data_IF_381036991378
#
_entry.id   IF_381036991378
#
_cell.length_a   1.000
_cell.length_b   1.000
_cell.length_c   1.000
_cell.angle_alpha   90.00
_cell.angle_beta   90.00
_cell.angle_gamma   90.00
#
_symmetry.space_group_name_H-M   'P 1'
#
loop_
_entity.id
_entity.type
_entity.pdbx_description
1 polymer ?
#
# COMPACT_ATOMS: atom_id res chain seq x y z
N UNK A 1 -31.25 -6.11 14.12
CA UNK A 1 -30.84 -4.80 14.31
C UNK A 1 -30.07 -4.47 12.96
N UNK A 2 -31.53 -3.76 12.19
CA UNK A 2 -31.15 -3.61 10.69
C UNK A 2 -30.51 -2.48 10.87
N UNK A 3 -29.00 -2.62 9.57
CA UNK A 3 -27.63 -1.62 9.65
C UNK A 3 -28.66 -0.56 8.96
N UNK A 4 -28.32 0.60 9.19
CA UNK A 4 -28.88 2.02 8.84
C UNK A 4 -28.30 2.39 7.45
N UNK A 5 -28.33 1.84 6.38
CA UNK A 5 -27.74 2.45 5.09
C UNK A 5 -27.64 4.11 5.29
N UNK A 6 -26.13 4.23 5.49
CA UNK A 6 -25.80 5.77 5.14
C UNK A 6 -26.32 6.60 3.57
N UNK A 7 -27.24 6.76 3.37
CA UNK A 7 -26.77 7.55 1.95
C UNK A 7 -25.76 8.22 1.78
N UNK A 8 -25.17 8.10 0.72
CA UNK A 8 -24.18 9.20 0.88
C UNK A 8 -22.15 8.71 0.91
N UNK A 9 -21.94 7.62 1.68
CA UNK A 9 -20.78 7.17 1.42
C UNK A 9 -19.90 6.41 0.33
N UNK A 10 -19.12 7.67 -0.12
CA UNK A 10 -18.38 7.43 -1.81
C UNK A 10 -17.60 5.62 -1.32
N UNK A 11 -17.67 5.28 -2.46
CA UNK A 11 -17.19 3.65 -2.81
C UNK A 11 -15.59 3.77 -2.87
N UNK A 12 -15.09 3.02 -2.86
CA UNK A 12 -13.17 3.54 -2.72
C UNK A 12 -12.73 3.66 -4.60
N UNK A 13 -13.70 3.46 -5.21
CA UNK A 13 -13.38 3.20 -6.69
C UNK A 13 -13.52 4.76 -6.49
N UNK A 14 -14.98 5.28 -6.53
CA UNK A 14 -15.50 6.83 -6.69
C UNK A 14 -14.49 7.51 -5.84
N UNK A 15 -13.98 7.35 -4.77
CA UNK A 15 -12.79 8.22 -3.72
C UNK A 15 -11.58 8.02 -4.79
N UNK A 16 -11.19 6.87 -5.08
CA UNK A 16 -9.86 6.77 -6.00
C UNK A 16 -10.10 7.87 -7.09
N UNK A 17 -11.13 7.86 -7.72
CA UNK A 17 -11.57 8.65 -9.13
C UNK A 17 -11.61 10.43 -8.83
N UNK A 18 -12.20 10.95 -7.59
CA UNK A 18 -12.31 12.08 -6.99
C UNK A 18 -10.74 12.57 -6.81
N UNK A 19 -10.04 11.52 -6.09
CA UNK A 19 -8.60 12.06 -5.19
C UNK A 19 -7.65 12.20 -6.89
N UNK A 20 -8.04 11.50 -8.03
CA UNK A 20 -6.90 11.68 -9.15
C UNK A 20 -6.95 12.74 -9.62
N UNK A 21 -8.61 13.33 -10.31
CA UNK A 21 -8.93 14.51 -10.62
C UNK A 21 -8.42 15.89 -9.73
N UNK A 22 -8.50 15.96 -8.33
CA UNK A 22 -7.97 16.81 -7.69
C UNK A 22 -6.68 17.23 -7.53
N UNK A 23 -5.50 15.35 -7.29
CA UNK A 23 -4.17 15.25 -7.30
C UNK A 23 -4.05 15.86 -8.47
N UNK A 24 -4.56 15.36 -9.65
CA UNK A 24 -4.23 16.22 -11.37
C UNK A 24 -4.24 17.63 -11.54
N UNK A 25 -4.85 18.17 -10.82
CA UNK A 25 -5.10 19.87 -10.99
C UNK A 25 -4.01 20.16 -10.06
N UNK A 26 -3.38 19.59 -8.99
CA UNK A 26 -1.93 20.86 -8.65
C UNK A 26 -1.01 20.40 -9.94
N UNK A 27 -0.35 21.92 -9.19
CA UNK A 27 1.02 22.18 -9.45
C UNK A 27 1.95 22.14 -8.87
N UNK A 28 3.01 21.69 -9.19
CA UNK A 28 4.62 21.57 -8.51
C UNK A 28 5.33 22.19 -9.06
N UNK A 29 6.55 22.66 -8.51
CA UNK A 29 7.86 23.46 -8.64
C UNK A 29 9.14 23.15 -8.67
N UNK A 30 10.05 23.43 -9.46
CA UNK A 30 11.40 23.17 -9.02
C UNK A 30 11.98 23.00 -7.47
N UNK A 31 12.51 22.01 -6.85
CA UNK A 31 13.00 21.03 -7.88
C UNK A 31 12.44 19.56 -7.79
N UNK A 32 11.36 19.58 -8.44
CA UNK A 32 9.71 18.89 -8.45
C UNK A 32 10.13 18.87 -10.30
N UNK A 33 10.81 18.16 -10.67
CA UNK A 33 10.84 18.30 -12.76
C UNK A 33 9.63 17.55 -12.86
N UNK A 34 8.94 16.70 -12.49
CA UNK A 34 7.92 15.58 -13.18
C UNK A 34 7.14 15.00 -11.60
N UNK A 35 5.92 14.63 -12.32
CA UNK A 35 4.49 14.45 -11.19
C UNK A 35 4.23 13.05 -11.61
N UNK A 36 3.94 11.75 -11.19
CA UNK A 36 3.01 10.80 -12.03
C UNK A 36 2.05 10.47 -11.00
N UNK A 37 0.64 10.58 -11.55
CA UNK A 37 -0.42 10.20 -10.91
C UNK A 37 -1.10 8.85 -11.29
N UNK A 38 -0.65 7.92 -10.57
CA UNK A 38 -0.76 6.34 -11.08
C UNK A 38 -2.43 6.09 -10.91
N UNK A 39 -3.40 6.80 -10.46
CA UNK A 39 -4.69 6.49 -10.37
C UNK A 39 -5.33 7.26 -11.37
N UNK A 40 -4.36 7.85 -12.68
CA UNK A 40 -5.17 8.28 -13.86
C UNK A 40 -4.50 7.26 -14.74
N UNK A 41 -3.16 7.39 -15.48
CA UNK A 41 -2.99 6.54 -16.12
C UNK A 41 -2.53 5.07 -16.44
N UNK A 42 -2.37 4.80 -14.86
CA UNK A 42 -2.73 3.13 -14.42
C UNK A 42 -4.12 2.40 -13.60
N UNK A 43 -5.15 3.80 -14.37
CA UNK A 43 -6.43 3.88 -13.54
C UNK A 43 -7.14 2.37 -13.44
N UNK A 44 -7.13 1.16 -14.52
CA UNK A 44 -8.10 0.12 -14.33
C UNK A 44 -7.44 -0.87 -13.37
N UNK A 45 -5.89 -1.54 -13.66
CA UNK A 45 -5.12 -1.91 -12.52
C UNK A 45 -5.53 -1.29 -10.59
N UNK A 46 -5.44 -0.04 -10.92
CA UNK A 46 -6.14 0.50 -9.16
C UNK A 46 -7.10 0.09 -9.19
N UNK A 47 -8.42 -0.04 -9.86
CA UNK A 47 -9.87 0.12 -10.06
C UNK A 47 -10.21 -1.43 -9.24
N UNK A 48 -9.51 -2.46 -10.41
CA UNK A 48 -9.80 -3.64 -10.57
C UNK A 48 -9.16 -4.07 -8.91
N UNK A 49 -7.97 -3.60 -8.34
CA UNK A 49 -7.63 -4.00 -7.14
C UNK A 49 -8.81 -3.75 -5.72
N UNK A 50 -9.09 -2.45 -6.15
CA UNK A 50 -9.98 -1.64 -4.96
C UNK A 50 -11.74 -2.88 -5.24
N UNK A 51 -11.79 -3.10 -6.24
CA UNK A 51 -13.26 -4.29 -6.61
C UNK A 51 -13.27 -5.66 -5.95
N UNK A 52 -11.50 -6.03 -6.27
CA UNK A 52 -11.35 -7.44 -5.90
C UNK A 52 -11.13 -7.38 -4.13
N UNK A 53 -10.52 -6.78 -3.60
CA UNK A 53 -9.70 -6.59 -2.33
C UNK A 53 -10.22 -5.88 -1.35
N UNK A 54 -10.71 -4.27 -1.77
CA UNK A 54 -11.54 -3.40 -0.59
C UNK A 54 -12.62 -4.00 -0.05
N UNK A 55 -12.87 -4.04 1.55
CA UNK A 55 -13.56 -4.51 2.16
C UNK A 55 -14.35 -3.75 3.08
N UNK A 56 -15.68 -3.76 4.11
CA UNK A 56 -16.12 -2.81 4.92
C UNK A 56 -15.79 -3.77 6.34
N UNK A 57 -15.72 -3.41 7.29
CA UNK A 57 -15.35 -3.63 8.44
C UNK A 57 -14.03 -4.55 8.63
N UNK A 58 -12.97 -4.33 7.72
CA UNK A 58 -11.72 -4.77 7.93
C UNK A 58 -11.04 -4.60 9.28
N UNK A 59 -10.49 -4.95 9.87
CA UNK A 59 -9.47 -5.38 11.14
C UNK A 59 -8.70 -4.42 11.23
N UNK A 60 -7.89 -4.27 9.63
CA UNK A 60 -7.18 -2.91 9.88
C UNK A 60 -6.90 -2.45 8.65
N UNK A 61 -6.73 -1.20 8.02
CA UNK A 61 -6.29 -0.17 6.83
C UNK A 61 -4.75 -0.19 6.85
N UNK A 62 -3.94 -0.45 6.08
CA UNK A 62 -2.54 -0.15 6.12
C UNK A 62 -2.27 1.11 5.04
N UNK A 63 -2.21 2.14 5.75
CA UNK A 63 -1.22 2.94 5.00
C UNK A 63 0.62 3.66 4.79
N UNK A 64 -0.02 3.51 3.38
CA UNK A 64 2.03 3.68 2.86
C UNK A 64 2.08 5.35 2.71
N UNK A 65 3.10 5.90 2.61
CA UNK A 65 3.09 7.38 2.06
C UNK A 65 2.89 7.33 0.71
N UNK A 66 3.49 7.25 0.15
CA UNK A 66 3.06 7.36 -1.84
C UNK A 66 3.50 6.22 -2.58
N UNK A 67 3.86 6.44 -4.06
CA UNK A 67 4.24 5.34 -4.80
C UNK A 67 5.50 5.35 -4.74
N UNK A 68 6.46 4.25 -5.11
CA UNK A 68 7.47 4.43 -5.30
C UNK A 68 7.30 4.05 -6.95
N UNK A 69 8.58 4.17 -7.69
CA UNK A 69 8.65 4.68 -9.02
C UNK A 69 8.78 3.21 -10.38
N UNK A 70 8.89 2.42 -9.30
CA UNK A 70 8.67 0.60 -10.02
C UNK A 70 8.14 0.00 -9.90
N UNK A 71 6.83 0.26 -8.48
CA UNK A 71 5.77 -0.24 -8.02
C UNK A 71 4.32 0.36 -8.08
N UNK A 72 3.95 0.97 -7.43
CA UNK A 72 2.84 1.60 -7.96
C UNK A 72 2.32 2.32 -8.80
N UNK A 73 3.49 3.14 -9.50
CA UNK A 73 4.08 4.24 -10.61
C UNK A 73 3.70 2.94 -11.48
N UNK A 74 4.07 1.68 -11.72
CA UNK A 74 4.02 0.90 -12.88
C UNK A 74 2.56 0.16 -12.67
N UNK A 75 2.16 -0.09 -11.80
CA UNK A 75 0.98 -1.12 -11.08
C UNK A 75 0.21 -0.72 -11.10
N UNK A 76 -0.55 0.97 -10.70
CA UNK A 76 -1.52 1.11 -9.91
C UNK A 76 -1.63 0.48 -8.78
N UNK A 77 -1.16 -0.05 -8.02
CA UNK A 77 -1.88 -0.84 -6.62
C UNK A 77 -0.63 -0.28 -5.84
N UNK A 78 -1.12 -0.26 -5.02
CA UNK A 78 -0.27 0.00 -3.45
C UNK A 78 0.83 -0.56 -2.84
N UNK A 79 2.07 -0.18 -3.16
CA UNK A 79 2.81 -1.06 -3.06
C UNK A 79 3.20 -1.62 -3.94
N UNK A 80 2.67 -1.90 -4.85
CA UNK A 80 2.57 -3.30 -6.02
C UNK A 80 3.77 -3.73 -6.83
N UNK A 81 4.44 -4.33 -6.27
CA UNK A 81 6.02 -4.66 -6.98
C UNK A 81 5.41 -5.63 -8.26
N UNK A 82 5.63 -5.27 -9.54
CA UNK A 82 4.94 -6.04 -10.71
C UNK A 82 4.56 -7.77 -10.61
N UNK A 83 5.79 -8.35 -10.13
CA UNK A 83 5.73 -10.19 -10.48
C UNK A 83 4.27 -10.47 -9.16
N UNK A 84 4.51 -9.36 -8.11
CA UNK A 84 3.59 -9.88 -7.14
C UNK A 84 2.26 -9.61 -7.48
N UNK A 85 1.90 -8.23 -8.37
CA UNK A 85 0.74 -7.88 -8.26
C UNK A 85 -0.30 -8.91 -9.63
N UNK A 86 0.64 -8.98 -10.52
CA UNK A 86 0.44 -9.89 -11.67
C UNK A 86 -0.01 -11.83 -11.09
N UNK A 87 1.23 -12.06 -10.41
CA UNK A 87 1.03 -13.05 -9.93
C UNK A 87 0.49 -14.19 -8.61
N UNK A 88 0.08 -13.07 -8.09
CA UNK A 88 -0.05 -13.33 -6.50
C UNK A 88 -1.82 -12.84 -6.77
N UNK A 89 -1.82 -11.48 -7.19
CA UNK A 89 -3.00 -10.28 -6.59
C UNK A 89 -3.99 -10.56 -8.11
N UNK A 90 -3.24 -11.31 -8.88
CA UNK A 90 -3.89 -11.86 -10.62
C UNK A 90 -4.93 -10.52 -10.60
N UNK A 91 -3.68 -9.24 -10.96
CA UNK A 91 -4.01 -8.12 -11.88
C UNK A 91 -2.92 -8.11 -12.96
N UNK A 92 -3.66 -7.84 -14.28
CA UNK A 92 -2.78 -7.50 -15.48
C UNK A 92 -3.78 -7.02 -16.17
N UNK A 93 -3.77 -5.49 -16.02
CA UNK A 93 -4.60 -4.92 -16.48
C UNK A 93 -3.97 -3.87 -17.56
N UNK A 94 -4.25 -2.94 -18.71
CA UNK A 94 -3.69 -2.09 -19.49
C UNK A 94 -3.36 -1.05 -18.32
N UNK A 95 -2.14 -0.45 -18.45
CA UNK A 95 -1.67 1.07 -18.14
C UNK A 95 -0.97 1.58 -19.31
N UNK A 96 -1.65 3.01 -19.31
CA UNK A 96 -1.18 3.96 -20.23
C UNK A 96 -0.11 4.92 -19.63
N UNK A 97 0.21 5.87 -20.67
CA UNK A 97 1.08 6.62 -20.22
C UNK A 97 0.84 8.11 -19.71
N UNK A 98 1.99 8.31 -18.73
CA UNK A 98 1.16 9.30 -18.04
C UNK A 98 1.72 11.24 -19.57
N UNK A 99 1.16 12.07 -19.10
CA UNK A 99 1.38 12.89 -20.12
C UNK A 99 2.99 13.55 -20.31
N UNK A 100 3.61 13.41 -19.49
CA UNK A 100 4.97 13.44 -19.68
C UNK A 100 5.90 12.60 -18.37
N UNK A 101 6.96 11.65 -19.65
CA UNK A 101 7.19 10.79 -19.05
C UNK A 101 8.83 11.46 -18.33
N UNK A 102 9.17 11.23 -16.68
CA UNK A 102 10.59 11.57 -16.84
C UNK A 102 11.78 10.21 -17.49
N UNK A 103 12.83 10.49 -18.23
CA UNK A 103 13.44 9.95 -19.27
C UNK A 103 14.45 9.03 -18.37
N UNK A 104 14.68 8.82 -16.82
CA UNK A 104 15.39 8.01 -15.87
C UNK A 104 14.22 7.00 -15.24
N UNK A 105 12.91 7.38 -15.09
CA UNK A 105 11.76 6.79 -14.75
C UNK A 105 10.34 6.65 -15.68
N UNK A 106 10.88 5.71 -16.88
CA UNK A 106 9.95 5.66 -17.79
C UNK A 106 8.40 4.58 -17.15
N UNK A 107 7.38 4.35 -17.53
CA UNK A 107 6.46 3.98 -17.26
C UNK A 107 6.15 2.51 -18.34
N UNK A 108 6.25 1.45 -18.08
CA UNK A 108 6.30 0.38 -18.69
C UNK A 108 5.46 -0.56 -18.30
N UNK A 109 4.59 -0.38 -17.15
CA UNK A 109 3.61 -1.14 -16.51
C UNK A 109 3.80 -2.24 -16.28
N UNK A 110 3.16 -3.34 -16.60
CA UNK A 110 3.31 -4.75 -16.07
C UNK A 110 4.67 -5.44 -16.86
N UNK A 111 5.42 -4.28 -17.68
CA UNK A 111 6.50 -5.39 -18.68
C UNK A 111 8.04 -4.53 -17.59
N UNK A 112 7.71 -3.76 -16.55
CA UNK A 112 8.15 -2.98 -16.29
C UNK A 112 9.74 -4.77 -15.55
N UNK A 113 10.73 -4.31 -15.85
CA UNK A 113 11.75 -5.05 -15.67
C UNK A 113 12.39 -5.22 -13.83
N UNK A 114 11.87 -4.12 -13.45
CA UNK A 114 12.48 -3.62 -12.51
C UNK A 114 11.44 -4.01 -10.75
N UNK A 115 12.07 -4.74 -10.10
CA UNK A 115 11.30 -4.80 -8.65
C UNK A 115 11.48 -3.97 -7.57
N UNK A 116 10.23 -3.92 -6.83
CA UNK A 116 10.07 -2.81 -6.31
C UNK A 116 10.53 -3.34 -5.09
N UNK A 117 11.23 -3.06 -3.88
CA UNK A 117 12.09 -3.98 -2.79
C UNK A 117 10.86 -3.66 -1.59
N UNK A 118 10.08 -2.71 -1.33
CA UNK A 118 8.77 -2.32 -0.22
C UNK A 118 8.00 -3.27 -0.67
N UNK A 119 7.47 -3.15 -2.22
CA UNK A 119 6.43 -4.24 -2.10
C UNK A 119 6.60 -5.34 -2.37
N UNK A 120 7.88 -5.76 -2.85
CA UNK A 120 8.14 -7.46 -2.66
C UNK A 120 7.95 -7.97 -1.33
N UNK A 121 8.65 -6.91 -0.41
CA UNK A 121 9.07 -7.29 1.36
C UNK A 121 7.08 -7.27 1.57
N UNK A 122 6.71 -6.42 1.27
CA UNK A 122 4.66 -6.60 1.89
C UNK A 122 3.88 -7.46 1.26
N UNK A 123 3.78 -7.36 0.01
CA UNK A 123 2.91 -8.58 -0.55
C UNK A 123 3.77 -9.91 -0.76
N UNK A 124 5.24 -10.22 -0.78
CA UNK A 124 5.89 -11.59 -0.34
C UNK A 124 5.39 -11.57 1.13
N UNK A 125 4.93 -10.96 2.36
CA UNK A 125 5.22 -11.44 3.47
C UNK A 125 3.30 -11.68 3.48
N UNK A 126 2.58 -11.07 2.69
CA UNK A 126 1.43 -11.27 2.70
C UNK A 126 1.06 -12.66 1.92
N UNK A 127 1.61 -13.49 0.84
CA UNK A 127 1.80 -14.63 0.27
C UNK A 127 1.99 -15.59 1.34
N UNK A 128 2.98 -15.49 1.76
CA UNK A 128 3.89 -16.59 2.69
C UNK A 128 2.92 -16.96 4.02
N UNK A 129 2.39 -15.95 4.54
CA UNK A 129 1.25 -15.49 5.80
C UNK A 129 0.09 -15.81 5.58
N UNK A 130 -0.53 -15.31 4.59
CA UNK A 130 -1.93 -15.82 4.41
C UNK A 130 -2.22 -16.67 3.45
N UNK A 131 -1.11 -16.41 2.27
CA UNK A 131 -1.62 -18.27 1.36
C UNK A 131 -2.30 -17.85 -0.21
N UNK A 132 -3.30 -16.57 0.15
CA UNK A 132 -4.43 -16.08 -1.03
C UNK A 132 -4.24 -14.67 -0.44
N UNK A 133 -4.38 -13.59 -1.64
CA UNK A 133 -4.51 -12.30 -1.26
C UNK A 133 -6.24 -12.01 -0.87
N UNK A 134 -6.86 -12.95 -1.12
CA UNK A 134 -8.79 -13.05 -0.65
C UNK A 134 -8.36 -13.42 1.41
N UNK A 135 -7.68 -13.84 1.37
CA UNK A 135 -7.69 -14.10 3.19
C UNK A 135 -7.01 -13.08 3.91
N UNK A 136 -6.37 -12.02 3.02
CA UNK A 136 -5.61 -11.24 3.37
C UNK A 136 -6.59 -9.84 3.65
N UNK A 137 -7.72 -10.20 2.37
CA UNK A 137 -8.27 -8.97 2.10
C UNK A 137 -9.75 -8.84 3.16
N UNK A 138 -10.45 -9.95 3.86
CA UNK A 138 -11.09 -10.36 4.17
C UNK A 138 -10.62 -9.51 5.61
N UNK A 139 -9.04 -9.33 5.80
CA UNK A 139 -8.97 -8.67 7.80
C UNK A 139 -8.41 -7.39 7.02
N UNK A 140 -7.73 -7.26 6.18
CA UNK A 140 -6.62 -6.17 5.79
C UNK A 140 -6.84 -5.27 4.34
N UNK A 141 -7.11 -4.01 4.06
CA UNK A 141 -7.08 -3.52 3.24
C UNK A 141 -5.50 -2.28 3.31
N UNK A 142 -4.84 -2.43 1.64
CA UNK A 142 -3.66 -1.62 1.50
C UNK A 142 -4.01 -0.34 0.90
N UNK A 143 -3.59 0.88 1.50
CA UNK A 143 -3.82 2.24 0.70
C UNK A 143 -2.17 2.62 0.81
N UNK A 144 -2.32 3.81 -0.15
CA UNK A 144 -1.59 5.11 0.04
C UNK A 144 -1.73 6.36 0.42
N UNK A 145 -1.84 7.22 1.29
CA UNK A 145 -2.03 8.32 1.72
C UNK A 145 -1.54 9.38 0.38
N UNK A 146 -0.64 9.30 0.36
CA UNK A 146 -0.57 10.52 -0.98
C UNK A 146 -0.74 9.70 -2.41
N UNK A 147 -1.43 9.89 -3.36
CA UNK A 147 -1.01 9.48 -4.71
C UNK A 147 -0.31 9.50 -5.80
N UNK A 148 0.64 10.71 -5.44
CA UNK A 148 1.72 11.18 -6.63
C UNK A 148 2.93 10.74 -6.09
N UNK A 149 3.51 10.27 -7.66
CA UNK A 149 5.29 10.29 -7.36
C UNK A 149 6.01 11.73 -7.67
N UNK A 150 6.69 12.08 -7.01
CA UNK A 150 7.10 13.19 -7.16
C UNK A 150 8.56 13.23 -7.84
N UNK A 151 9.31 13.73 -8.50
CA UNK A 151 10.49 13.18 -8.83
C UNK A 151 11.42 14.78 -9.36
N UNK A 152 12.46 14.46 -8.83
CA UNK A 152 13.60 15.50 -9.58
C UNK A 152 14.30 15.59 -10.96
N UNK A 153 15.27 16.57 -11.67
CA UNK A 153 15.45 16.13 -13.04
C UNK A 153 16.34 15.16 -12.88
N UNK A 154 17.31 14.74 -11.75
CA UNK A 154 17.96 13.72 -12.25
C UNK A 154 17.23 12.35 -11.82
N UNK A 155 15.85 12.08 -11.80
CA UNK A 155 15.18 11.02 -11.28
C UNK A 155 15.49 10.67 -10.05
N UNK A 156 15.53 11.18 -9.47
CA UNK A 156 15.61 11.15 -7.54
C UNK A 156 14.14 11.18 -7.52
N UNK A 157 13.53 10.32 -6.44
CA UNK A 157 12.11 10.24 -5.97
C UNK A 157 12.13 11.18 -4.82
N UNK A 158 11.10 11.95 -4.51
CA UNK A 158 10.93 13.15 -3.77
C UNK A 158 9.95 12.67 -2.75
N UNK A 159 9.58 12.79 -1.81
CA UNK A 159 8.67 11.98 -0.59
C UNK A 159 7.53 13.65 -0.44
N UNK A 160 6.42 13.23 -0.44
CA UNK A 160 5.39 14.21 -0.20
C UNK A 160 5.87 15.48 0.97
N UNK A 161 6.70 14.87 2.15
CA UNK A 161 6.83 15.76 3.13
C UNK A 161 8.24 16.84 2.85
N UNK A 162 8.82 16.43 2.20
CA UNK A 162 10.07 17.64 1.24
C UNK A 162 9.66 18.37 0.42
N UNK A 163 8.63 18.71 -0.37
CA UNK A 163 7.53 19.48 -0.87
C UNK A 163 7.62 20.76 0.20
N UNK A 164 7.41 21.83 -1.14
CA UNK A 164 7.22 23.41 -0.30
C UNK A 164 6.09 23.39 0.73
N UNK A 165 5.90 23.93 1.59
CA UNK A 165 4.87 24.23 2.06
C UNK A 165 3.30 24.84 1.14
N UNK A 166 3.46 25.49 0.50
CA UNK A 166 2.66 25.75 -0.50
C UNK A 166 2.12 25.07 -1.39
N UNK A 167 2.76 23.93 -1.53
CA UNK A 167 2.63 22.51 -2.89
C UNK A 167 1.65 21.86 -1.65
N UNK A 168 2.50 21.57 -0.41
CA UNK A 168 2.17 20.19 0.39
C UNK A 168 0.81 20.64 0.85
N UNK A 169 0.91 21.75 1.71
CA UNK A 169 -0.65 22.10 1.96
C UNK A 169 -1.60 21.95 1.58
N UNK A 170 -1.93 22.39 0.37
CA UNK A 170 -3.05 21.45 -0.67
C UNK A 170 -3.13 20.01 -1.00
N UNK A 171 -1.80 19.68 -1.09
CA UNK A 171 -2.28 18.21 -1.47
C UNK A 171 -1.87 17.47 -0.33
N UNK A 172 -1.81 17.68 1.25
CA UNK A 172 -2.11 17.28 2.56
C UNK A 172 -3.83 16.92 2.58
N UNK A 173 -4.27 18.33 2.58
CA UNK A 173 -5.96 18.59 2.33
C UNK A 173 -6.60 17.29 1.83
N UNK A 174 -6.33 17.44 0.57
CA UNK A 174 -6.93 16.40 -0.40
C UNK A 174 -6.67 14.90 0.20
N UNK A 175 -5.13 14.89 0.38
CA UNK A 175 -4.89 13.29 0.80
C UNK A 175 -5.59 12.79 2.19
N UNK A 176 -6.14 13.89 3.23
CA UNK A 176 -6.47 13.58 4.34
C UNK A 176 -7.74 13.64 4.33
N UNK A 177 -8.96 14.30 3.28
CA UNK A 177 -9.85 14.41 3.12
C UNK A 177 -10.15 12.73 2.06
N UNK A 178 -9.39 12.32 1.23
CA UNK A 178 -9.48 10.69 0.89
C UNK A 178 -9.27 10.13 1.83
N UNK A 179 -8.50 9.78 2.59
CA UNK A 179 -8.07 8.92 3.96
C UNK A 179 -9.72 9.15 4.91
N UNK A 180 -10.23 10.51 5.14
CA UNK A 180 -11.24 10.34 5.60
C UNK A 180 -12.52 9.00 4.88
N UNK A 181 -12.88 9.65 3.80
CA UNK A 181 -13.94 9.07 3.27
C UNK A 181 -13.54 7.67 3.25
N UNK A 182 -12.03 7.20 2.90
CA UNK A 182 -12.01 5.80 2.63
C UNK A 182 -11.99 5.17 3.81
N UNK A 183 -11.23 5.76 5.23
CA UNK A 183 -11.98 5.22 6.64
C UNK A 183 -13.44 5.09 6.69
N UNK A 184 -14.58 6.41 6.24
CA UNK A 184 -16.01 6.26 6.96
C UNK A 184 -16.48 4.90 6.30
N UNK A 185 -16.06 4.59 4.70
CA UNK A 185 -16.16 3.45 3.86
C UNK A 185 -15.87 1.92 4.32
N UNK A 186 -14.50 2.05 4.66
CA UNK A 186 -14.15 0.72 4.80
C UNK A 186 -14.62 0.81 6.61
N UNK A 187 -14.29 1.55 7.67
CA UNK A 187 -14.94 1.49 8.74
C UNK A 187 -13.76 0.43 9.81
N UNK A 188 -12.44 0.54 9.23
CA UNK A 188 -11.50 -0.55 9.67
C UNK A 188 -11.58 -0.48 11.56
N UNK A 189 -11.34 -1.84 12.27
CA UNK A 189 -10.56 -1.67 13.58
C UNK A 189 -9.84 -0.59 13.79
N UNK A 190 -9.20 -0.56 12.80
CA UNK A 190 -7.79 0.10 13.27
C UNK A 190 -7.06 0.73 11.84
N UNK A 191 -6.44 1.67 11.86
CA UNK A 191 -5.79 2.30 10.74
C UNK A 191 -4.49 2.05 11.25
N UNK A 192 -3.53 1.60 10.78
CA UNK A 192 -1.75 0.96 10.43
C UNK A 192 -0.93 2.07 9.61
N UNK A 193 0.07 2.59 9.79
CA UNK A 193 0.83 3.54 9.23
C UNK A 193 1.98 2.58 9.05
N UNK A 194 2.27 2.48 7.34
CA UNK A 194 3.50 1.81 7.49
C UNK A 194 4.70 2.73 7.21
N UNK A 195 5.29 3.32 8.18
CA UNK A 195 5.49 4.47 9.07
C UNK A 195 5.46 5.32 9.83
N UNK A 196 6.14 6.04 10.23
CA UNK A 196 6.23 7.23 10.95
C UNK A 196 4.92 8.57 10.45
N UNK A 197 5.54 8.52 8.89
CA UNK A 197 4.96 10.04 8.42
C UNK A 197 3.33 9.45 7.94
N UNK A 198 3.25 8.13 7.68
CA UNK A 198 1.62 8.05 7.41
C UNK A 198 0.76 7.68 8.68
N UNK A 199 1.18 7.34 9.70
CA UNK A 199 0.74 7.10 11.05
C UNK A 199 0.44 9.08 11.53
N UNK A 200 1.49 9.58 11.00
CA UNK A 200 1.52 10.85 11.70
C UNK A 200 0.31 11.59 11.29
N UNK A 201 0.22 11.41 9.22
CA UNK A 201 -0.67 11.86 8.77
C UNK A 201 -2.15 11.32 8.93
N UNK A 202 -2.06 9.97 9.42
CA UNK A 202 -4.02 9.55 10.21
C UNK A 202 -3.99 10.24 11.24
N UNK A 203 -3.25 10.35 12.13
CA UNK A 203 -3.56 11.17 13.23
C UNK A 203 -4.02 12.42 12.94
N UNK A 204 -3.15 13.22 12.25
CA UNK A 204 -3.73 14.50 11.84
C UNK A 204 -5.40 14.66 11.16
N UNK A 205 -5.28 13.82 10.03
CA UNK A 205 -6.35 13.61 8.86
C UNK A 205 -8.05 13.24 9.70
N UNK A 206 -7.99 12.20 10.40
CA UNK A 206 -8.70 11.63 11.44
C UNK A 206 -9.25 12.10 12.79
N UNK A 207 -8.18 12.90 13.48
CA UNK A 207 -8.18 13.58 15.03
C UNK A 207 -8.61 12.34 16.39
N UNK A 208 -9.30 12.91 17.01
CA UNK A 208 -9.48 11.72 18.21
C UNK A 208 -10.78 11.19 18.00
N UNK A 209 -11.85 11.10 16.95
CA UNK A 209 -13.37 10.63 17.18
C UNK A 209 -12.49 9.09 15.27
N UNK A 210 -11.41 9.43 15.20
CA UNK A 210 -11.48 8.13 14.35
C UNK A 210 -10.76 6.91 14.99
N UNK A 211 -10.83 5.72 13.87
CA UNK A 211 -10.24 4.52 14.68
C UNK A 211 -8.93 4.68 15.74
N UNK A 212 -8.61 3.46 16.43
CA UNK A 212 -7.04 4.06 17.00
C UNK A 212 -6.04 3.51 15.86
N UNK A 213 -5.22 4.49 16.14
CA UNK A 213 -3.84 4.32 14.72
C UNK A 213 -2.63 4.17 15.80
N UNK A 214 -1.70 3.35 14.80
CA UNK A 214 -0.59 2.39 15.31
C UNK A 214 -0.09 2.42 14.11
N UNK A 215 1.40 2.27 14.36
CA UNK A 215 2.63 2.55 13.29
C UNK A 215 3.03 1.01 12.81
N UNK A 216 3.64 0.63 12.50
CA UNK A 216 4.45 -0.66 11.63
C UNK A 216 6.04 0.06 11.40
N UNK A 217 6.95 -0.41 11.48
CA UNK A 217 8.25 -0.48 10.44
C UNK A 217 8.02 -0.44 8.90
N UNK A 218 8.58 0.79 8.42
CA UNK A 218 8.12 0.87 6.46
C UNK A 218 9.22 -0.15 5.95
N UNK A 219 8.63 -1.12 4.77
CA UNK A 219 9.44 -2.21 3.98
C UNK A 219 10.67 -1.50 3.32
N UNK A 220 11.26 -0.07 3.34
CA UNK A 220 11.79 0.71 2.31
C UNK A 220 12.88 -0.06 2.58
N UNK A 221 14.00 -0.16 1.16
CA UNK A 221 15.30 -0.24 1.89
C UNK A 221 16.39 0.61 2.55
N UNK A 222 15.56 1.72 2.56
CA UNK A 222 16.86 3.02 3.02
C UNK A 222 16.59 2.88 4.63
N UNK A 223 15.97 1.89 5.16
CA UNK A 223 15.57 1.27 6.15
C UNK A 223 16.60 0.55 6.86
N UNK A 224 17.71 0.83 7.62
CA UNK A 224 18.72 -0.37 8.23
C UNK A 224 18.14 -1.42 9.19
N UNK A 225 16.74 -1.14 9.72
CA UNK A 225 16.22 -2.06 10.20
C UNK A 225 15.86 -3.25 9.36
N UNK A 226 15.19 -2.36 8.48
CA UNK A 226 14.23 -3.24 7.64
C UNK A 226 14.70 -4.02 6.66
N UNK A 227 16.65 -3.75 6.52
CA UNK A 227 17.22 -4.53 5.83
C UNK A 227 17.60 -5.76 6.58
N UNK A 228 17.56 -5.76 8.14
CA UNK A 228 17.83 -6.75 9.08
C UNK A 228 16.41 -8.12 9.32
N UNK A 229 15.97 -7.81 8.67
CA UNK A 229 14.33 -8.74 9.02
C UNK A 229 13.56 -8.17 8.62
N UNK A 230 12.56 -6.84 8.43
CA UNK A 230 11.72 -6.76 8.10
C UNK A 230 10.34 -7.41 8.54
N UNK A 231 10.22 -8.54 8.39
CA UNK A 231 9.34 -9.41 8.55
C UNK A 231 9.16 -9.88 10.17
N UNK A 232 10.03 -10.30 10.48
CA UNK A 232 10.46 -10.83 11.90
C UNK A 232 9.72 -9.40 13.11
N UNK A 233 10.43 -7.65 12.55
CA UNK A 233 9.78 -6.76 13.09
C UNK A 233 8.24 -6.66 13.18
N UNK A 234 8.27 -6.53 11.83
CA UNK A 234 6.69 -6.28 11.81
C UNK A 234 5.31 -7.11 11.90
N UNK A 235 5.64 -8.26 12.29
CA UNK A 235 4.85 -9.46 12.91
C UNK A 235 4.91 -9.24 14.06
N UNK A 236 6.24 -9.03 14.64
CA UNK A 236 6.09 -8.77 16.70
C UNK A 236 5.31 -7.31 16.93
N UNK A 237 5.20 -6.47 15.61
CA UNK A 237 4.69 -5.01 16.13
C UNK A 237 3.12 -5.27 15.85
N UNK A 238 2.74 -5.97 15.32
CA UNK A 238 1.25 -6.45 15.01
C UNK A 238 0.48 -6.87 15.86
N UNK A 239 1.18 -7.93 16.57
CA UNK A 239 0.96 -8.94 17.60
C UNK A 239 0.99 -8.01 19.10
N UNK A 240 2.28 -6.91 19.11
CA UNK A 240 2.07 -5.55 20.39
C UNK A 240 0.88 -5.03 20.23
N UNK A 241 0.40 -5.14 19.17
CA UNK A 241 -0.70 -4.10 18.82
C UNK A 241 -2.25 -5.04 19.18
N UNK A 242 -1.90 -6.54 19.32
CA UNK A 242 -3.16 -6.92 19.17
C UNK A 242 -3.87 -8.01 17.88
N UNK A 243 -2.77 -7.56 16.97
CA UNK A 243 -3.50 -8.69 15.56
C UNK A 243 -2.57 -9.78 15.92
N UNK A 244 -3.45 -10.86 15.93
CA UNK A 244 -3.28 -12.14 15.74
C UNK A 244 -2.85 -12.46 14.18
N UNK A 245 -1.80 -13.08 13.47
CA UNK A 245 -1.04 -13.50 12.57
C UNK A 245 -1.62 -15.00 12.30
N UNK A 246 -2.29 -15.59 11.05
CA UNK A 246 -2.05 -17.10 10.75
C UNK A 246 -1.15 -17.65 10.89
N UNK A 247 -0.75 -18.88 11.13
CA UNK A 247 0.11 -19.85 10.97
C UNK A 247 0.70 -19.83 9.69
N UNK A 248 1.78 -19.76 9.37
CA UNK A 248 2.49 -19.11 7.86
C UNK A 248 2.34 -20.42 7.75
N UNK A 249 2.58 -20.73 5.73
CA UNK A 249 3.19 -21.71 5.17
C UNK A 249 4.37 -22.69 5.76
N UNK A 250 5.42 -21.98 6.10
CA UNK A 250 6.87 -22.03 6.44
C UNK A 250 6.95 -22.77 7.85
N UNK A 251 5.92 -23.73 8.44
CA UNK A 251 6.05 -23.63 9.77
C UNK A 251 5.96 -25.02 9.82
N UNK A 252 6.11 -25.87 8.92
CA UNK A 252 5.51 -27.17 9.33
C UNK A 252 7.20 -27.88 9.48
N UNK A 253 7.30 -28.15 10.28
CA UNK A 253 8.95 -28.82 10.96
C UNK A 253 8.87 -29.97 10.20
N UNK A 254 9.91 -30.26 9.77
CA UNK A 254 10.15 -31.59 8.85
C UNK A 254 9.29 -32.40 9.69
N UNK A 255 8.90 -33.50 10.09
CA UNK A 255 8.45 -34.90 10.34
C UNK A 255 9.59 -35.39 10.19
N UNK A 256 10.10 -35.48 11.74
CA UNK A 256 11.52 -36.65 12.07
C UNK A 256 10.70 -38.22 11.78
N UNK A 257 11.69 -38.45 10.82
CA UNK A 257 11.95 -39.86 9.98
C UNK A 257 11.64 -40.89 10.82
N UNK A 258 11.09 -41.56 11.72
CA UNK A 258 11.18 -42.60 12.76
C UNK A 258 12.44 -43.45 12.27
N UNK A 259 13.64 -43.76 12.67
CA UNK A 259 14.46 -44.42 12.26
C UNK A 259 13.53 -45.86 12.99
N UNK A 260 13.48 -46.96 12.35
CA UNK A 260 13.31 -48.06 12.14
C UNK A 260 14.40 -48.73 12.79
N UNK A 261 14.49 -49.61 13.90
CA UNK A 261 15.56 -50.19 14.61
C UNK A 261 15.51 -51.59 13.30
N UNK A 262 17.41 -51.57 13.25
CA UNK A 262 17.76 -53.16 13.08
C UNK A 262 17.13 -54.27 13.61
N UNK A 263 16.30 -54.92 13.08
CA UNK A 263 16.72 -56.26 13.73
C UNK A 263 17.85 -57.11 13.00
N UNK A 264 18.58 -57.61 14.19
CA UNK A 264 19.60 -58.21 14.09
C UNK A 264 19.46 -59.71 13.80
N UNK A 265 19.67 -59.95 13.33
CA UNK A 265 20.17 -61.93 12.83
C UNK A 265 20.82 -62.14 13.48
#
# INVERSE_FOLDING_TARGET
MAGRYIAGVMKPVAIARWLARQADALAFRPPTACTYNPLVYARRPHEAYLERYARQGVEALLVGMNPGPWGMAQTGVPFGEVGLVRDFLGIEEPVCQPPRVHPARPITGFACPRSEVSGRRLWGWVQDRFGTPEAFSERFLVANYCPLVFMEASGRNRTPDKLPAAEREPLFALCDEALRRLVAWCRPGRVIGVGSFAAGRARAALGCGGPPIVSILHPSPASPAANRGWVAIVERQLRDHGIELPRGRGTRRPRRRAVRPRRRA
#
